data_IF_018193735220
#
_entry.id   IF_018193735220
#
_cell.length_a   1.000
_cell.length_b   1.000
_cell.length_c   1.000
_cell.angle_alpha   90.00
_cell.angle_beta   90.00
_cell.angle_gamma   90.00
#
_symmetry.space_group_name_H-M   'P 1'
#
loop_
_entity.id
_entity.type
_entity.pdbx_description
1 polymer ?
#
# COMPACT_ATOMS: atom_id res chain seq x y z
N UNK A 1 -1.35 -15.35 -3.16
CA UNK A 1 -1.72 -15.74 -4.18
C UNK A 1 -1.05 -17.40 -4.32
N UNK A 2 -1.09 -18.66 -4.55
CA UNK A 2 -0.68 -19.69 -3.80
C UNK A 2 -0.54 -20.19 -5.41
N UNK A 3 1.27 -19.35 -5.59
CA UNK A 3 1.52 -19.33 -6.63
C UNK A 3 2.51 -20.35 -7.02
N UNK A 4 1.97 -22.27 -6.98
CA UNK A 4 2.52 -23.20 -6.52
C UNK A 4 4.14 -23.86 -6.83
N UNK A 5 4.61 -23.30 -5.68
CA UNK A 5 5.80 -23.31 -5.76
C UNK A 5 7.19 -22.75 -6.81
N UNK A 6 6.30 -21.49 -7.16
CA UNK A 6 7.40 -20.75 -7.79
C UNK A 6 8.19 -19.90 -6.97
N UNK A 7 9.46 -19.72 -7.40
CA UNK A 7 10.56 -19.17 -6.36
C UNK A 7 10.97 -17.79 -7.53
N UNK A 8 11.05 -16.15 -6.97
CA UNK A 8 10.49 -15.41 -7.48
C UNK A 8 12.39 -14.75 -6.57
N UNK A 9 13.23 -14.32 -7.69
CA UNK A 9 14.26 -13.71 -7.24
C UNK A 9 14.18 -12.27 -7.42
N UNK A 10 14.85 -10.77 -6.57
CA UNK A 10 14.92 -9.99 -6.75
C UNK A 10 16.70 -9.87 -7.06
N UNK A 11 16.82 -8.95 -8.61
CA UNK A 11 17.90 -8.98 -9.04
C UNK A 11 18.24 -8.10 -9.90
N UNK A 12 19.71 -7.02 -9.74
CA UNK A 12 20.08 -5.80 -10.51
C UNK A 12 19.34 -5.84 -12.09
N UNK A 13 18.91 -4.62 -12.35
CA UNK A 13 18.22 -4.43 -13.31
C UNK A 13 19.46 -4.62 -14.82
N UNK A 14 20.53 -4.37 -14.26
CA UNK A 14 21.67 -4.33 -15.19
C UNK A 14 21.80 -5.83 -15.98
N UNK A 15 21.83 -6.69 -14.76
CA UNK A 15 22.24 -8.14 -15.56
C UNK A 15 20.94 -8.76 -16.44
N UNK A 16 19.90 -8.27 -16.55
CA UNK A 16 19.11 -8.65 -17.06
C UNK A 16 19.23 -8.51 -18.51
N UNK A 17 18.76 -9.40 -19.14
CA UNK A 17 18.16 -9.42 -20.66
C UNK A 17 17.25 -8.52 -20.99
N UNK A 18 17.48 -7.83 -22.24
CA UNK A 18 16.79 -6.44 -23.01
C UNK A 18 15.27 -7.16 -22.99
N UNK A 19 14.95 -8.17 -23.80
CA UNK A 19 13.89 -8.92 -23.58
C UNK A 19 13.01 -8.55 -22.46
N UNK A 20 13.47 -9.17 -20.74
CA UNK A 20 12.96 -9.04 -19.64
C UNK A 20 12.70 -7.56 -19.33
N UNK A 21 13.62 -6.29 -19.46
CA UNK A 21 13.92 -5.08 -19.66
C UNK A 21 12.32 -4.41 -20.04
N UNK A 22 12.39 -4.74 -21.78
CA UNK A 22 11.36 -4.68 -22.37
C UNK A 22 9.96 -5.17 -22.07
N UNK A 23 10.19 -5.97 -21.47
CA UNK A 23 8.90 -6.60 -20.75
C UNK A 23 8.33 -5.89 -19.75
N UNK A 24 8.82 -5.37 -18.93
CA UNK A 24 8.56 -4.63 -17.74
C UNK A 24 8.24 -3.02 -17.80
N UNK A 25 8.82 -2.75 -19.22
CA UNK A 25 8.32 -1.27 -19.70
C UNK A 25 7.10 -1.68 -20.50
N UNK A 26 6.35 -2.56 -20.93
CA UNK A 26 5.34 -2.63 -21.94
C UNK A 26 4.47 -3.05 -20.56
N UNK A 27 4.45 -3.99 -19.44
CA UNK A 27 3.62 -4.00 -18.16
C UNK A 27 2.96 -3.05 -17.88
N UNK A 28 4.40 -1.84 -17.49
CA UNK A 28 4.06 -1.00 -16.64
C UNK A 28 3.42 0.79 -17.60
N UNK A 29 3.87 0.35 -19.01
CA UNK A 29 2.55 1.47 -19.80
C UNK A 29 1.39 0.84 -20.00
N UNK A 30 0.73 -0.32 -19.95
CA UNK A 30 -0.24 -1.19 -19.52
C UNK A 30 -1.18 -0.90 -18.34
N UNK A 31 -0.18 -1.06 -17.57
CA UNK A 31 -0.61 -0.63 -16.08
C UNK A 31 -1.05 1.17 -15.89
N UNK A 32 0.11 2.02 -16.14
CA UNK A 32 -0.74 3.16 -16.28
C UNK A 32 -1.86 3.89 -17.04
N UNK A 33 -1.99 3.09 -17.99
CA UNK A 33 -2.81 3.58 -19.31
C UNK A 33 -2.30 3.85 -20.33
N UNK A 34 -0.68 4.05 -19.90
CA UNK A 34 -0.68 5.05 -21.13
C UNK A 34 -0.94 4.56 -22.55
N UNK A 35 -1.16 3.14 -22.93
CA UNK A 35 -1.69 2.25 -23.87
C UNK A 35 -3.08 1.68 -23.78
N UNK A 36 -3.39 1.20 -24.29
CA UNK A 36 -4.76 0.04 -24.30
C UNK A 36 -4.64 -1.22 -24.73
N UNK A 37 -3.84 -1.25 -25.59
CA UNK A 37 -3.26 -2.30 -26.68
C UNK A 37 -1.83 -3.03 -26.58
N UNK A 38 -1.38 -4.46 -26.02
CA UNK A 38 -0.06 -4.67 -25.98
C UNK A 38 0.14 -4.56 -27.32
N UNK A 39 -0.64 -4.80 -28.39
CA UNK A 39 0.26 -4.49 -30.09
C UNK A 39 1.18 -2.48 -29.58
N UNK A 40 0.56 -1.91 -29.31
CA UNK A 40 1.01 -0.24 -29.28
C UNK A 40 2.21 -0.27 -28.49
N UNK A 41 2.04 -1.17 -27.20
CA UNK A 41 3.23 -1.16 -25.95
C UNK A 41 4.68 -2.11 -26.62
N UNK A 42 4.74 -3.11 -27.03
CA UNK A 42 5.61 -3.99 -27.84
C UNK A 42 6.26 -3.01 -28.76
N UNK A 43 5.13 -2.43 -30.08
CA UNK A 43 5.59 -1.69 -30.88
C UNK A 43 6.88 -0.31 -30.65
N UNK A 44 6.28 0.55 -29.23
CA UNK A 44 7.10 1.46 -28.99
C UNK A 44 8.06 1.23 -28.20
N UNK A 45 8.26 -0.36 -27.71
CA UNK A 45 9.03 -0.36 -26.99
C UNK A 45 10.48 -1.04 -27.59
N UNK A 46 10.14 -1.96 -29.08
CA UNK A 46 10.44 -2.08 -30.01
C UNK A 46 10.95 -3.66 -29.30
N UNK A 47 9.71 -4.50 -28.97
CA UNK A 47 9.78 -5.95 -28.77
C UNK A 47 8.49 -6.57 -29.45
N UNK A 48 8.59 -7.84 -29.47
CA UNK A 48 8.37 -8.41 -30.77
C UNK A 48 7.51 -9.15 -29.47
N UNK A 49 5.63 -9.34 -30.10
CA UNK A 49 4.93 -10.19 -29.26
C UNK A 49 4.66 -11.61 -28.79
N UNK A 50 5.98 -12.25 -29.40
CA UNK A 50 6.51 -13.68 -28.78
C UNK A 50 7.11 -13.63 -28.14
N UNK A 51 7.76 -12.47 -28.01
CA UNK A 51 9.24 -12.32 -26.65
C UNK A 51 8.32 -11.66 -25.69
N UNK A 52 7.32 -10.61 -26.02
CA UNK A 52 6.62 -9.80 -24.69
C UNK A 52 5.52 -11.46 -23.86
N UNK A 53 5.25 -12.03 -24.90
CA UNK A 53 4.13 -13.42 -24.42
C UNK A 53 4.73 -14.28 -23.77
N UNK A 54 6.12 -14.44 -24.13
CA UNK A 54 7.31 -15.19 -23.31
C UNK A 54 7.54 -15.23 -21.83
N UNK A 55 7.89 -13.72 -21.76
CA UNK A 55 7.83 -13.20 -20.33
C UNK A 55 6.90 -12.64 -19.25
N UNK A 56 5.63 -12.31 -20.22
CA UNK A 56 4.89 -11.43 -19.55
C UNK A 56 4.54 -11.82 -17.89
N UNK A 57 4.51 -12.83 -18.04
CA UNK A 57 3.63 -13.66 -16.10
C UNK A 57 5.37 -14.11 -15.47
N UNK A 58 6.28 -14.17 -15.89
CA UNK A 58 7.14 -13.67 -14.93
C UNK A 58 7.90 -12.81 -14.69
N UNK A 59 7.44 -11.54 -15.51
CA UNK A 59 7.92 -10.05 -15.12
C UNK A 59 7.00 -9.54 -14.55
N UNK A 60 6.71 -9.18 -12.65
CA UNK A 60 5.91 -8.86 -12.25
C UNK A 60 6.34 -7.04 -11.81
N UNK A 61 5.95 -6.25 -11.33
CA UNK A 61 6.21 -4.66 -11.17
C UNK A 61 6.61 -4.87 -9.97
N UNK A 62 7.95 -4.59 -9.56
CA UNK A 62 8.40 -4.72 -7.77
C UNK A 62 7.68 -3.72 -7.54
N UNK A 63 6.82 -3.43 -6.41
CA UNK A 63 6.81 -2.12 -5.42
C UNK A 63 7.32 -3.04 -4.10
N UNK A 64 7.72 -1.53 -3.52
CA UNK A 64 9.13 -1.98 -2.84
C UNK A 64 7.75 -1.96 -1.47
N UNK A 65 7.71 -3.26 -0.98
CA UNK A 65 6.60 -3.22 0.23
C UNK A 65 6.97 -2.45 1.08
N UNK A 66 5.30 -1.58 1.56
CA UNK A 66 5.68 -0.44 2.53
C UNK A 66 6.47 1.11 1.21
N UNK A 67 6.35 1.34 0.22
CA UNK A 67 6.31 2.50 -0.34
C UNK A 67 4.83 2.88 -0.44
N UNK A 68 3.79 2.44 -0.03
CA UNK A 68 2.52 3.08 -0.28
C UNK A 68 2.53 4.53 0.97
N UNK A 69 2.69 5.41 0.53
CA UNK A 69 2.27 6.53 1.62
C UNK A 69 0.98 6.71 1.83
N UNK A 70 -0.19 6.04 1.48
CA UNK A 70 -0.98 5.87 1.90
C UNK A 70 -1.27 4.45 2.56
N UNK A 71 -2.10 4.62 3.92
CA UNK A 71 -1.94 3.21 5.07
C UNK A 71 -3.47 3.53 5.31
N UNK A 72 -3.65 2.58 5.58
CA UNK A 72 -5.00 2.08 6.26
C UNK A 72 -5.20 1.67 7.52
N UNK A 73 -5.66 2.23 9.05
CA UNK A 73 -5.39 2.34 10.26
C UNK A 73 -6.95 1.90 10.93
N UNK A 74 -6.84 0.93 11.33
CA UNK A 74 -8.02 0.23 12.48
C UNK A 74 -7.99 0.43 13.58
N UNK A 75 -9.15 1.28 14.13
CA UNK A 75 -9.04 1.73 15.50
C UNK A 75 -10.37 0.90 16.55
N UNK A 76 -10.12 0.32 17.48
CA UNK A 76 -11.31 0.41 18.86
C UNK A 76 -11.02 0.78 20.07
N UNK A 77 -12.38 1.99 19.83
CA UNK A 77 -12.41 3.49 20.93
C UNK A 77 -13.29 3.02 21.77
N UNK A 78 -13.40 3.45 22.92
CA UNK A 78 -14.38 3.41 24.47
C UNK A 78 -15.33 4.36 23.34
N UNK A 79 -16.52 4.52 23.70
CA UNK A 79 -17.50 5.70 23.31
C UNK A 79 -17.49 6.40 23.98
N UNK A 80 -16.70 7.25 24.27
CA UNK A 80 -16.95 8.16 25.41
C UNK A 80 -16.10 9.37 24.77
N UNK A 81 -16.74 11.08 24.92
CA UNK A 81 -16.63 12.47 24.20
C UNK A 81 -15.26 12.44 23.94
N UNK A 82 -14.76 13.13 23.03
CA UNK A 82 -13.53 13.60 22.71
C UNK A 82 -12.49 12.38 22.59
N UNK A 83 -12.55 11.17 22.69
CA UNK A 83 -11.69 10.14 22.78
C UNK A 83 -11.04 10.00 21.09
N UNK A 84 -12.35 10.19 20.03
CA UNK A 84 -11.71 10.19 18.81
C UNK A 84 -11.01 11.99 18.61
N UNK A 85 -10.94 13.08 18.94
CA UNK A 85 -10.79 14.22 19.25
C UNK A 85 -9.26 14.08 19.45
N UNK A 86 -8.92 13.29 20.33
CA UNK A 86 -7.34 13.26 20.56
C UNK A 86 -6.71 12.36 19.35
N UNK A 87 -7.48 11.23 19.02
CA UNK A 87 -6.74 10.24 17.95
C UNK A 87 -6.70 11.38 16.96
N UNK A 88 -7.18 11.97 16.50
CA UNK A 88 -7.38 13.28 15.14
C UNK A 88 -6.06 14.21 15.82
N UNK A 89 -5.69 14.43 17.13
CA UNK A 89 -5.16 15.70 16.95
C UNK A 89 -3.77 15.06 17.18
N UNK A 90 -3.16 13.74 17.91
CA UNK A 90 -2.38 13.09 17.83
C UNK A 90 -1.63 12.71 16.25
N UNK A 91 -2.22 12.42 15.67
CA UNK A 91 -1.87 12.19 14.24
C UNK A 91 -1.89 13.58 13.38
N UNK A 92 -2.45 14.96 13.97
CA UNK A 92 -1.87 15.87 13.17
C UNK A 92 -0.81 16.51 13.53
N UNK A 93 -0.42 16.02 15.03
CA UNK A 93 0.62 16.54 15.63
C UNK A 93 1.86 16.15 15.22
N UNK A 94 1.20 14.75 14.27
CA UNK A 94 2.48 14.02 13.78
C UNK A 94 2.68 13.76 12.13
N UNK A 95 2.04 15.21 11.76
CA UNK A 95 1.93 15.86 10.10
C UNK A 95 1.06 14.73 9.13
N UNK A 96 0.65 13.82 9.79
CA UNK A 96 -0.11 12.68 9.30
C UNK A 96 -1.46 13.48 8.93
N UNK A 97 -1.81 13.17 7.28
CA UNK A 97 -3.10 13.89 7.03
C UNK A 97 -4.04 12.65 6.53
N UNK A 98 -5.02 12.76 7.26
CA UNK A 98 -5.86 11.29 7.39
C UNK A 98 -7.19 11.99 6.48
N UNK A 99 -7.17 11.02 4.91
CA UNK A 99 -8.06 11.48 3.79
C UNK A 99 -9.00 11.24 4.12
N UNK A 100 -9.53 9.52 4.47
CA UNK A 100 -10.64 9.45 5.12
C UNK A 100 -11.21 8.77 6.59
N UNK A 101 -12.09 9.01 7.56
CA UNK A 101 -12.43 8.51 8.54
C UNK A 101 -13.90 8.21 8.34
N UNK A 102 -14.10 6.98 9.11
CA UNK A 102 -15.23 5.84 9.33
C UNK A 102 -15.14 5.27 10.67
N UNK A 103 -16.01 5.89 11.37
CA UNK A 103 -16.52 5.35 12.85
C UNK A 103 -17.67 4.38 12.95
N UNK A 104 -17.67 3.43 12.94
CA UNK A 104 -18.93 2.82 12.65
C UNK A 104 -19.67 2.85 14.31
N UNK A 105 -21.12 2.79 14.64
CA UNK A 105 -22.20 2.75 15.27
C UNK A 105 -21.28 2.06 16.78
N UNK A 106 -21.39 2.81 17.96
CA UNK A 106 -21.06 1.76 19.09
C UNK A 106 -21.43 0.66 19.71
N UNK A 107 -20.93 -0.11 19.58
CA UNK A 107 -21.57 -1.42 20.24
C UNK A 107 -20.95 -2.09 21.94
N UNK A 108 -21.58 -2.30 22.31
CA UNK A 108 -21.24 -2.57 24.19
C UNK A 108 -20.13 -1.39 24.60
N UNK A 109 -20.29 -0.59 24.15
CA UNK A 109 -19.31 0.89 24.96
C UNK A 109 -18.10 1.18 23.94
N UNK A 110 -17.76 0.31 22.38
CA UNK A 110 -16.85 0.18 22.01
C UNK A 110 -17.21 0.56 20.83
N UNK A 111 -16.53 1.69 20.05
CA UNK A 111 -16.77 2.51 18.65
C UNK A 111 -15.93 1.70 17.91
N UNK A 112 -16.04 1.27 16.71
CA UNK A 112 -14.82 0.94 15.86
C UNK A 112 -14.49 1.88 14.52
N UNK A 113 -13.08 2.00 14.17
CA UNK A 113 -12.87 3.24 13.75
C UNK A 113 -12.20 3.18 13.07
N UNK A 114 -12.57 3.47 11.46
CA UNK A 114 -11.21 3.13 10.30
C UNK A 114 -10.86 4.50 9.20
N UNK A 115 -9.44 4.99 9.48
CA UNK A 115 -9.39 5.62 8.34
C UNK A 115 -8.53 5.62 7.87
N UNK A 116 -8.07 6.27 6.82
CA UNK A 116 -6.72 6.22 5.36
C UNK A 116 -5.86 7.24 5.88
N UNK A 117 -4.93 7.21 5.85
CA UNK A 117 -3.00 8.10 6.62
C UNK A 117 -2.86 8.47 5.02
N UNK A 118 -2.46 9.36 4.67
CA UNK A 118 -1.30 9.48 3.97
C UNK A 118 0.06 10.38 4.94
N UNK A 119 0.76 9.26 4.95
CA UNK A 119 2.14 9.45 5.89
C UNK A 119 3.57 10.33 5.43
N UNK A 120 2.91 11.05 3.50
CA UNK A 120 4.08 11.49 3.23
C UNK A 120 4.76 12.67 3.66
N UNK A 121 4.19 13.04 4.52
CA UNK A 121 4.66 14.39 5.59
C UNK A 121 4.91 13.94 7.11
N UNK A 122 5.23 12.51 6.88
CA UNK A 122 4.31 12.43 8.78
C UNK A 122 6.10 12.82 8.99
N UNK A 123 6.06 13.27 10.29
CA UNK A 123 7.27 13.61 11.53
C UNK A 123 8.12 12.18 12.01
N UNK A 124 7.08 11.02 11.90
CA UNK A 124 7.75 10.14 12.69
C UNK A 124 6.96 9.02 11.71
N UNK A 125 7.34 7.33 11.69
CA UNK A 125 7.16 6.51 11.38
C UNK A 125 5.92 5.74 12.00
N UNK A 126 5.28 5.13 10.59
CA UNK A 126 4.06 4.23 11.38
C UNK A 126 3.94 3.46 12.52
N UNK A 127 4.64 2.46 12.76
CA UNK A 127 5.03 2.02 13.93
C UNK A 127 5.35 2.93 15.64
N UNK A 128 5.92 4.23 15.64
CA UNK A 128 5.41 5.27 16.45
C UNK A 128 4.23 5.69 16.58
N UNK A 129 3.45 6.19 15.59
CA UNK A 129 2.35 6.67 15.54
C UNK A 129 1.03 5.45 16.18
N UNK A 130 1.26 4.06 16.11
CA UNK A 130 0.22 3.02 16.18
C UNK A 130 0.63 3.16 18.16
N UNK A 131 1.93 3.03 18.25
CA UNK A 131 2.85 3.12 19.73
C UNK A 131 1.45 4.42 20.04
N UNK A 132 1.49 5.42 19.42
CA UNK A 132 1.07 6.71 20.44
C UNK A 132 -0.27 6.54 20.49
N UNK A 133 -0.84 6.28 19.40
CA UNK A 133 -2.29 6.02 19.72
C UNK A 133 -2.41 4.83 20.88
N UNK A 134 -1.89 3.93 20.97
CA UNK A 134 -2.15 3.04 22.00
C UNK A 134 -2.21 3.61 23.01
N UNK A 135 -1.34 4.38 23.44
CA UNK A 135 -1.48 5.19 24.78
C UNK A 135 -2.43 6.12 25.31
N UNK A 136 -3.02 6.63 24.08
CA UNK A 136 -4.51 7.65 24.38
C UNK A 136 -5.38 6.86 25.37
N UNK A 137 -5.50 7.68 26.76
CA UNK A 137 -6.98 6.91 27.19
C UNK A 137 -8.17 6.76 26.19
N UNK A 138 -8.72 5.58 26.11
CA UNK A 138 -9.81 4.88 25.40
C UNK A 138 -9.49 4.45 23.96
N UNK A 139 -8.20 4.19 23.67
CA UNK A 139 -8.07 3.25 22.50
C UNK A 139 -7.44 2.33 22.71
N UNK A 140 -8.54 1.17 22.76
CA UNK A 140 -8.30 -0.12 23.12
C UNK A 140 -7.27 -0.81 21.99
N UNK A 141 -7.53 -0.33 21.16
CA UNK A 141 -6.54 -1.15 19.79
C UNK A 141 -6.36 -0.59 18.72
N UNK A 142 -5.01 -0.83 17.85
CA UNK A 142 -4.65 0.42 16.77
C UNK A 142 -3.90 -0.53 16.27
N UNK A 143 -4.04 -0.81 14.95
CA UNK A 143 -3.25 -1.66 13.99
C UNK A 143 -3.36 -1.14 12.58
N UNK A 144 -2.80 -1.40 11.74
CA UNK A 144 -2.53 -1.71 10.16
C UNK A 144 -3.56 -2.28 9.72
N UNK A 145 -4.46 -1.50 8.89
CA UNK A 145 -5.54 -2.64 8.31
C UNK A 145 -4.44 -3.59 6.65
N UNK A 146 -4.28 -4.64 6.51
CA UNK A 146 -3.85 -5.14 4.81
C UNK A 146 -2.33 -5.10 5.37
N UNK A 147 -1.55 -5.00 6.39
CA UNK A 147 0.00 -5.37 6.57
C UNK A 147 -0.19 -6.86 5.74
N UNK A 148 0.40 -7.38 4.57
CA UNK A 148 0.57 -8.72 4.68
C UNK A 148 1.90 -8.78 5.22
N UNK A 149 1.58 -9.58 6.80
CA UNK A 149 2.13 -10.47 6.98
C UNK A 149 2.28 -11.86 6.50
N UNK A 150 3.28 -11.36 5.63
CA UNK A 150 3.92 -12.93 4.96
C UNK A 150 4.79 -12.57 3.88
#
# INVERSE_FOLDING_TARGET
MNDGGKRFYLVDGDILPEAILKTALVNEMLAKGEVTKVSEAVEKVGLSRSAYYKYKDGVLPFREPGRSNIVSVSLLLEHHPGILSRVLNTVAAMEGNILTINQSVPEKGLAPVAFVLDRSRMSVDLPRLLAELRQLTGVRSAQLVGSEEE
#
